data_IF_977046274309
#
_entry.id   IF_977046274309
#
_cell.length_a   1.000
_cell.length_b   1.000
_cell.length_c   1.000
_cell.angle_alpha   90.00
_cell.angle_beta   90.00
_cell.angle_gamma   90.00
#
_symmetry.space_group_name_H-M   'P 1'
#
loop_
_entity.id
_entity.type
_entity.pdbx_description
1 polymer ?
#
# COMPACT_ATOMS: atom_id res chain seq x y z
N UNK A 1 8.31 8.54 -4.75
CA UNK A 1 6.93 8.87 -5.66
C UNK A 1 6.99 8.19 -6.55
N UNK A 2 5.69 7.23 -6.45
CA UNK A 2 5.69 5.78 -6.92
C UNK A 2 4.87 6.31 -8.22
N UNK A 3 4.55 5.89 -9.29
CA UNK A 3 3.48 6.04 -10.64
C UNK A 3 2.55 4.39 -10.79
N UNK A 4 1.71 5.19 -10.85
CA UNK A 4 0.56 3.42 -10.52
C UNK A 4 0.17 3.36 -12.22
N UNK A 5 -0.04 2.81 -12.83
CA UNK A 5 -1.00 3.01 -14.33
C UNK A 5 -1.89 1.65 -13.86
N UNK A 6 -3.04 2.98 -13.94
CA UNK A 6 -4.43 2.09 -14.40
C UNK A 6 -4.66 1.56 -15.56
N UNK A 7 -4.83 0.11 -15.71
CA UNK A 7 -5.39 -0.07 -17.12
C UNK A 7 -6.09 -0.54 -16.84
N UNK A 8 -7.42 -0.45 -17.62
CA UNK A 8 -8.36 -0.66 -17.56
C UNK A 8 -9.57 -0.66 -19.34
N UNK A 9 -10.24 -1.57 -19.66
CA UNK A 9 -11.32 -1.20 -20.75
C UNK A 9 -11.93 0.28 -20.87
N UNK A 10 -12.99 0.26 -21.83
CA UNK A 10 -13.51 1.23 -21.11
C UNK A 10 -15.11 1.33 -20.90
N UNK A 11 -15.39 0.37 -20.35
CA UNK A 11 -16.30 0.01 -19.58
C UNK A 11 -16.63 -0.10 -18.10
N UNK A 12 -14.93 0.25 -17.78
CA UNK A 12 -15.16 0.25 -16.75
C UNK A 12 -14.65 2.01 -15.70
N UNK A 13 -15.71 2.79 -16.28
CA UNK A 13 -15.15 4.25 -16.03
C UNK A 13 -15.42 4.23 -14.55
N UNK A 14 -16.66 3.90 -13.92
CA UNK A 14 -16.46 4.09 -12.43
C UNK A 14 -15.52 3.54 -11.58
N UNK A 15 -15.17 2.32 -12.24
CA UNK A 15 -13.76 1.41 -11.52
C UNK A 15 -12.81 1.83 -11.33
N UNK A 16 -12.34 2.54 -12.44
CA UNK A 16 -10.99 3.29 -12.71
C UNK A 16 -11.09 4.45 -11.52
N UNK A 17 -12.32 4.86 -11.45
CA UNK A 17 -12.18 6.58 -10.79
C UNK A 17 -12.20 5.74 -9.17
N UNK A 18 -12.55 5.04 -9.32
CA UNK A 18 -12.62 3.96 -7.60
C UNK A 18 -11.34 3.74 -7.47
N UNK A 19 -10.58 3.10 -8.40
CA UNK A 19 -9.29 3.07 -8.09
C UNK A 19 -8.07 3.91 -8.17
N UNK A 20 -8.40 5.08 -8.30
CA UNK A 20 -7.96 6.74 -8.29
C UNK A 20 -8.34 6.90 -6.91
N UNK A 21 -9.70 7.02 -6.36
CA UNK A 21 -9.70 7.15 -5.53
C UNK A 21 -8.97 6.46 -4.10
N UNK A 22 -9.18 5.31 -4.62
CA UNK A 22 -8.10 4.90 -2.98
C UNK A 22 -6.79 4.89 -3.41
N UNK A 23 -5.71 5.52 -4.57
CA UNK A 23 -4.60 5.39 -4.46
C UNK A 23 -4.42 7.03 -3.44
N UNK A 24 -5.71 7.92 -3.86
CA UNK A 24 -5.72 9.45 -3.33
C UNK A 24 -5.74 9.37 -1.88
N UNK A 25 -7.14 8.28 -1.87
CA UNK A 25 -7.21 8.16 0.06
C UNK A 25 -5.70 7.58 0.55
N UNK A 26 -5.06 6.61 0.16
CA UNK A 26 -3.92 6.20 0.49
C UNK A 26 -2.98 7.07 0.50
N UNK A 27 -2.63 8.06 0.04
CA UNK A 27 -1.77 9.01 0.53
C UNK A 27 -1.88 9.91 1.19
N UNK A 28 -3.49 10.33 1.48
CA UNK A 28 -3.78 11.19 2.47
C UNK A 28 -3.55 10.35 3.96
N UNK A 29 -3.90 9.14 3.98
CA UNK A 29 -3.83 8.17 5.33
C UNK A 29 -2.32 8.13 5.39
N UNK A 30 -1.54 7.65 4.41
CA UNK A 30 -0.33 7.43 4.19
C UNK A 30 1.30 8.00 4.00
N UNK A 31 0.95 8.74 3.20
CA UNK A 31 2.06 9.24 2.31
C UNK A 31 3.42 9.82 3.28
N UNK A 32 2.89 10.66 3.99
CA UNK A 32 4.30 10.71 5.05
C UNK A 32 4.40 10.05 5.81
N UNK A 33 3.70 8.86 6.65
CA UNK A 33 4.26 7.84 7.23
C UNK A 33 5.39 6.50 6.71
N UNK A 34 4.65 6.52 5.34
CA UNK A 34 5.34 5.66 4.77
C UNK A 34 6.68 6.52 3.50
N UNK A 35 6.54 7.28 3.54
CA UNK A 35 7.97 8.19 2.96
C UNK A 35 7.51 8.33 1.34
N UNK A 36 6.37 7.53 0.85
CA UNK A 36 5.83 7.54 -0.27
C UNK A 36 4.67 8.46 -0.82
N UNK A 37 4.81 8.71 -2.55
CA UNK A 37 3.36 9.23 -2.40
C UNK A 37 2.87 8.45 -3.98
N UNK A 38 2.25 7.88 -4.15
CA UNK A 38 1.51 7.24 -5.67
C UNK A 38 0.48 8.48 -6.34
N UNK A 39 1.23 7.90 -7.38
CA UNK A 39 0.91 9.30 -8.94
C UNK A 39 0.20 8.19 -9.53
N UNK A 40 -1.88 8.13 -9.47
CA UNK A 40 -2.53 7.48 -10.54
C UNK A 40 -1.74 8.14 -12.12
N UNK A 41 -1.77 7.08 -13.10
CA UNK A 41 -1.88 7.55 -14.19
C UNK A 41 -2.56 6.91 -14.89
N UNK A 42 -3.65 7.45 -15.87
CA UNK A 42 -4.42 6.82 -16.98
C UNK A 42 -3.83 7.30 -18.32
N UNK A 43 -4.68 6.45 -19.34
CA UNK A 43 -4.60 6.30 -21.00
C UNK A 43 -4.87 7.97 -21.42
N UNK A 44 -6.33 8.03 -20.64
CA UNK A 44 -7.06 9.08 -21.20
C UNK A 44 -6.59 10.53 -21.06
N UNK A 45 -5.65 10.76 -19.49
CA UNK A 45 -5.18 11.95 -19.49
C UNK A 45 -3.70 12.03 -19.65
N UNK A 46 -2.86 11.34 -19.99
CA UNK A 46 -1.39 11.56 -20.09
C UNK A 46 -0.82 11.24 -21.26
N UNK A 47 -2.07 11.04 -22.31
CA UNK A 47 -1.32 10.57 -23.37
C UNK A 47 -1.21 12.37 -24.49
N UNK A 48 0.10 12.34 -24.40
CA UNK A 48 0.22 13.89 -25.62
C UNK A 48 0.00 13.44 -26.94
N UNK A 49 -1.45 13.69 -27.38
CA UNK A 49 -1.06 12.57 -28.94
C UNK A 49 -0.15 13.71 -29.80
N UNK A 50 0.79 12.53 -29.88
CA UNK A 50 1.77 13.05 -31.16
C UNK A 50 1.51 12.35 -32.44
N UNK A 51 1.59 13.29 -33.47
CA UNK A 51 1.58 12.27 -34.76
C UNK A 51 2.78 12.37 -35.16
N UNK A 52 3.22 10.83 -35.12
CA UNK A 52 4.18 10.56 -35.86
C UNK A 52 4.17 9.41 -37.07
N UNK A 53 4.30 9.38 -38.36
CA UNK A 53 4.12 8.74 -39.42
C UNK A 53 4.52 7.14 -39.55
N UNK A 54 4.31 6.69 -37.89
CA UNK A 54 3.92 5.23 -37.87
C UNK A 54 3.25 4.69 -36.42
N UNK A 55 2.96 3.92 -37.04
CA UNK A 55 1.89 3.54 -36.35
C UNK A 55 1.37 3.88 -34.70
N UNK A 56 1.00 5.00 -34.63
CA UNK A 56 0.51 5.77 -33.72
C UNK A 56 0.00 5.42 -32.46
N UNK A 57 -0.24 3.59 -32.17
CA UNK A 57 0.12 2.99 -30.88
C UNK A 57 1.13 2.39 -30.19
N UNK A 58 2.22 2.54 -31.05
CA UNK A 58 3.90 2.14 -30.67
C UNK A 58 4.24 3.16 -29.39
N UNK A 59 4.49 4.23 -29.64
CA UNK A 59 4.82 5.31 -29.51
C UNK A 59 4.07 5.87 -28.28
N UNK A 60 2.83 5.58 -27.86
CA UNK A 60 2.13 5.50 -26.54
C UNK A 60 2.60 4.40 -25.40
N UNK A 61 2.37 3.15 -26.06
CA UNK A 61 2.27 2.37 -25.27
C UNK A 61 4.36 1.97 -24.58
N UNK A 62 5.38 2.68 -25.28
CA UNK A 62 6.84 2.63 -25.02
C UNK A 62 6.56 4.02 -23.61
N UNK A 63 6.39 5.47 -24.13
CA UNK A 63 6.15 6.33 -22.87
C UNK A 63 5.36 6.02 -21.78
N UNK A 64 4.60 4.88 -21.75
CA UNK A 64 3.50 5.02 -20.44
C UNK A 64 3.96 3.57 -19.42
N UNK A 65 4.01 2.42 -20.47
CA UNK A 65 4.66 1.52 -19.60
C UNK A 65 6.01 1.26 -18.77
N UNK A 66 7.11 2.34 -20.06
CA UNK A 66 8.43 2.03 -19.06
C UNK A 66 8.45 3.32 -18.06
N UNK A 67 7.46 4.08 -17.94
CA UNK A 67 8.25 5.33 -16.72
C UNK A 67 6.53 4.38 -15.29
N UNK A 68 6.38 4.00 -15.30
CA UNK A 68 5.59 3.48 -14.19
C UNK A 68 6.19 2.13 -13.20
N UNK A 69 5.78 2.47 -11.93
CA UNK A 69 6.54 1.42 -11.25
C UNK A 69 5.44 0.16 -10.93
N UNK A 70 4.09 -0.01 -10.55
CA UNK A 70 3.18 -0.48 -10.49
C UNK A 70 1.76 -0.35 -11.38
N UNK A 71 1.32 -1.25 -11.73
CA UNK A 71 0.18 -1.50 -12.59
C UNK A 71 -0.85 -2.03 -12.03
N UNK A 72 -1.91 -2.12 -12.26
CA UNK A 72 -3.33 -2.30 -11.51
C UNK A 72 -3.99 -2.42 -13.19
N UNK A 73 -4.23 -3.92 -13.58
CA UNK A 73 -5.61 -4.25 -14.05
C UNK A 73 -7.15 -4.29 -14.14
N UNK A 74 -7.85 -3.56 -14.51
CA UNK A 74 -9.54 -4.15 -13.51
C UNK A 74 -10.04 -4.22 -15.28
N UNK A 75 -10.79 -5.44 -15.01
CA UNK A 75 -11.91 -5.75 -16.06
C UNK A 75 -13.45 -5.82 -15.08
N UNK A 76 -14.00 -5.83 -16.35
CA UNK A 76 -15.96 -6.31 -15.60
C UNK A 76 -16.52 -7.20 -16.45
N UNK A 77 -16.56 -6.28 -17.97
CA UNK A 77 -17.67 -6.99 -19.24
C UNK A 77 -17.08 -7.22 -20.16
N UNK A 78 -15.63 -6.50 -20.31
CA UNK A 78 -15.44 -6.21 -21.89
C UNK A 78 -13.91 -6.58 -21.51
N UNK A 79 -13.22 -7.70 -22.38
CA UNK A 79 -11.72 -7.21 -22.67
C UNK A 79 -11.18 -6.32 -23.11
N UNK A 80 -11.20 -5.51 -24.02
CA UNK A 80 -10.97 -4.33 -25.10
C UNK A 80 -10.71 -4.39 -26.45
N UNK A 81 -10.42 -4.31 -26.93
CA UNK A 81 -9.47 -4.34 -28.44
C UNK A 81 -8.40 -4.73 -28.81
N UNK A 82 -8.24 -5.75 -29.47
CA UNK A 82 -7.00 -6.89 -29.91
C UNK A 82 -6.57 -5.70 -30.44
N UNK A 83 -4.61 -5.82 -29.99
CA UNK A 83 -3.89 -5.37 -30.68
C UNK A 83 -3.06 -6.14 -31.66
N UNK A 84 -2.01 -5.86 -32.44
CA UNK A 84 -1.34 -6.71 -33.07
C UNK A 84 -0.56 -7.74 -32.42
N UNK A 85 -0.17 -7.42 -30.83
CA UNK A 85 0.69 -8.09 -30.20
C UNK A 85 -0.27 -8.87 -28.93
N UNK A 86 -1.54 -8.25 -28.85
CA UNK A 86 -2.03 -9.30 -27.87
C UNK A 86 -3.37 -9.13 -27.53
N UNK A 87 -4.19 -9.91 -27.29
CA UNK A 87 -5.96 -10.39 -27.13
C UNK A 87 -6.73 -9.20 -26.98
N UNK A 88 -5.91 -7.91 -26.13
CA UNK A 88 -6.35 -6.44 -25.86
C UNK A 88 -5.55 -5.58 -25.83
N UNK A 89 -5.44 -4.35 -25.84
CA UNK A 89 -4.69 -3.55 -25.07
C UNK A 89 -4.09 -3.58 -24.15
N UNK A 90 -4.88 -3.44 -22.64
CA UNK A 90 -4.98 -3.85 -21.66
C UNK A 90 -4.00 -4.83 -21.30
N UNK A 91 -4.59 -6.03 -22.17
CA UNK A 91 -3.44 -7.15 -21.87
C UNK A 91 -1.99 -7.14 -22.03
N UNK A 92 -1.42 -6.08 -23.37
CA UNK A 92 -0.65 -6.36 -23.69
C UNK A 92 0.24 -5.31 -22.78
N UNK A 93 -0.23 -4.24 -22.07
CA UNK A 93 0.38 -3.64 -21.22
C UNK A 93 0.93 -4.20 -20.00
N UNK A 94 -0.18 -5.50 -19.08
CA UNK A 94 -0.07 -6.19 -18.59
C UNK A 94 1.14 -7.04 -18.35
N UNK A 95 0.81 -7.59 -19.53
CA UNK A 95 2.18 -8.82 -20.27
C UNK A 95 3.68 -7.74 -20.26
N UNK A 96 4.01 -6.96 -20.81
CA UNK A 96 4.95 -6.13 -20.81
C UNK A 96 5.18 -5.78 -19.91
N UNK A 97 4.72 -5.42 -18.80
CA UNK A 97 5.10 -4.87 -17.59
C UNK A 97 5.41 -5.91 -16.62
N UNK A 98 4.75 -6.85 -16.56
CA UNK A 98 5.08 -8.09 -15.63
C UNK A 98 6.89 -8.85 -16.40
N UNK A 99 6.39 -8.57 -17.85
CA UNK A 99 7.87 -9.36 -18.26
C UNK A 99 9.20 -8.05 -17.97
N UNK A 100 8.47 -6.73 -17.59
CA UNK A 100 9.98 -5.91 -17.02
C UNK A 100 9.62 -6.31 -15.68
N UNK A 101 9.46 -7.31 -14.58
CA UNK A 101 9.59 -7.14 -13.41
C UNK A 101 8.78 -6.45 -12.62
N UNK A 102 7.71 -5.68 -12.95
CA UNK A 102 7.33 -4.62 -12.53
C UNK A 102 5.69 -5.56 -11.33
N UNK A 103 5.52 -4.98 -10.35
CA UNK A 103 4.08 -5.41 -9.61
C UNK A 103 3.34 -5.32 -10.88
N UNK A 104 2.18 -6.14 -11.07
CA UNK A 104 1.18 -6.22 -11.55
C UNK A 104 0.08 -6.93 -11.27
N UNK A 105 -0.89 -5.96 -10.31
CA UNK A 105 -2.53 -6.91 -10.19
C UNK A 105 -3.16 -6.56 -10.66
N UNK A 106 -4.08 -7.57 -11.13
CA UNK A 106 -5.14 -7.69 -11.78
C UNK A 106 -6.19 -8.30 -11.06
N UNK A 107 -7.51 -7.39 -11.52
CA UNK A 107 -8.72 -7.50 -10.53
C UNK A 107 -10.28 -7.82 -11.88
N UNK A 108 -10.77 -8.59 -11.55
CA UNK A 108 -12.46 -9.09 -12.27
C UNK A 108 -13.14 -9.06 -11.54
N UNK A 109 -14.38 -8.04 -12.24
CA UNK A 109 -15.44 -7.96 -11.48
C UNK A 109 -16.11 -9.44 -11.59
N UNK A 110 -17.35 -9.55 -10.33
CA UNK A 110 -18.01 -10.48 -10.16
C UNK A 110 -19.30 -9.65 -10.15
N UNK A 111 -19.26 -8.33 -10.22
CA UNK A 111 -20.78 -7.45 -10.01
C UNK A 111 -21.63 -7.74 -11.31
N UNK A 112 -23.30 -7.48 -11.22
CA UNK A 112 -24.23 -8.10 -12.02
C UNK A 112 -23.91 -7.05 -13.28
N UNK A 113 -23.56 -7.88 -14.89
CA UNK A 113 -23.77 -6.89 -16.05
C UNK A 113 -24.64 -6.86 -16.52
N UNK A 114 -25.03 -5.75 -17.23
CA UNK A 114 -26.13 -4.77 -18.06
C UNK A 114 -26.23 -6.22 -19.51
N UNK A 115 -27.43 -5.94 -19.27
CA UNK A 115 -28.15 -7.38 -20.41
C UNK A 115 -28.01 -7.15 -21.51
N UNK A 116 -27.46 -5.77 -21.74
CA UNK A 116 -27.20 -5.42 -23.30
C UNK A 116 -25.55 -5.51 -23.01
N UNK A 117 -25.25 -5.88 -22.52
CA UNK A 117 -23.33 -6.22 -22.78
C UNK A 117 -22.82 -7.28 -23.91
N UNK A 118 -21.85 -6.75 -24.23
CA UNK A 118 -21.26 -7.69 -26.18
C UNK A 118 -20.66 -8.52 -25.02
N UNK A 119 -21.62 -9.83 -25.50
CA UNK A 119 -21.18 -11.33 -25.42
C UNK A 119 -19.88 -12.02 -25.63
N UNK A 120 -19.43 -11.36 -27.18
CA UNK A 120 -18.26 -11.90 -27.37
C UNK A 120 -17.38 -11.55 -26.45
N UNK A 121 -17.32 -10.25 -25.79
CA UNK A 121 -16.41 -9.39 -25.45
C UNK A 121 -16.28 -10.09 -23.76
N UNK A 122 -17.52 -10.59 -23.36
CA UNK A 122 -17.75 -11.56 -22.31
C UNK A 122 -16.80 -12.61 -22.40
N UNK A 123 -17.04 -13.38 -23.38
CA UNK A 123 -16.40 -14.67 -23.87
C UNK A 123 -14.95 -14.66 -24.20
N UNK A 124 -14.55 -13.38 -24.57
CA UNK A 124 -12.95 -13.08 -24.98
C UNK A 124 -11.97 -13.24 -23.47
N UNK A 125 -13.26 -12.25 -22.49
CA UNK A 125 -12.82 -12.05 -21.25
C UNK A 125 -12.63 -13.20 -20.17
N UNK A 126 -13.50 -13.83 -20.00
CA UNK A 126 -13.45 -15.30 -19.39
C UNK A 126 -12.46 -16.12 -20.27
N UNK A 127 -11.81 -16.39 -21.07
CA UNK A 127 -11.27 -17.33 -22.18
C UNK A 127 -9.50 -16.86 -21.29
N UNK A 128 -9.63 -15.52 -21.59
CA UNK A 128 -8.38 -14.58 -20.90
C UNK A 128 -7.84 -14.80 -19.21
N UNK A 129 -9.60 -14.75 -18.44
CA UNK A 129 -9.64 -14.92 -17.32
C UNK A 129 -8.67 -16.28 -17.24
N UNK A 130 -9.34 -17.21 -17.88
CA UNK A 130 -9.37 -18.99 -17.36
C UNK A 130 -7.56 -19.23 -18.25
N UNK A 131 -7.16 -18.02 -18.68
CA UNK A 131 -5.65 -18.41 -19.17
C UNK A 131 -5.03 -18.17 -18.21
N UNK A 132 -4.84 -16.85 -17.71
CA UNK A 132 -4.13 -16.52 -16.79
C UNK A 132 -3.93 -16.92 -15.14
N UNK A 133 -5.29 -17.66 -14.66
CA UNK A 133 -5.42 -18.16 -13.86
C UNK A 133 -4.47 -19.77 -13.60
N UNK A 134 -3.88 -20.06 -15.22
CA UNK A 134 -2.92 -20.74 -14.95
C UNK A 134 -1.33 -20.54 -14.49
N UNK A 135 -1.05 -18.91 -14.83
CA UNK A 135 0.20 -18.34 -14.69
C UNK A 135 0.56 -17.46 -13.38
N UNK A 136 -0.79 -17.07 -13.39
CA UNK A 136 -0.95 -15.87 -12.13
C UNK A 136 -2.02 -15.60 -10.91
N UNK A 137 -1.77 -15.64 -9.98
CA UNK A 137 -3.31 -14.82 -9.35
C UNK A 137 -3.45 -13.42 -9.51
N UNK A 138 -5.19 -13.74 -9.63
CA UNK A 138 -5.56 -12.59 -9.55
C UNK A 138 -6.61 -12.49 -8.60
N UNK A 139 -7.52 -11.60 -8.50
CA UNK A 139 -8.77 -10.96 -7.58
C UNK A 139 -9.44 -11.09 -8.07
N UNK A 140 -11.25 -10.77 -7.30
CA UNK A 140 -12.13 -10.48 -7.92
C UNK A 140 -12.87 -9.68 -6.80
N UNK A 141 -13.99 -9.19 -7.49
CA UNK A 141 -14.11 -8.20 -6.62
C UNK A 141 -15.79 -7.83 -7.09
N UNK A 142 -16.76 -7.74 -5.93
CA UNK A 142 -18.17 -7.37 -6.20
C UNK A 142 -18.92 -6.27 -5.93
N UNK A 143 -17.80 -4.92 -5.71
CA UNK A 143 -18.54 -3.76 -5.48
C UNK A 143 -17.49 -2.84 -5.77
N UNK A 144 -17.56 -1.33 -6.08
CA UNK A 144 -16.26 -0.42 -6.33
C UNK A 144 -15.46 -0.54 -4.73
N UNK A 145 -16.20 -0.52 -3.82
CA UNK A 145 -15.94 -0.85 -2.07
C UNK A 145 -14.73 -1.70 -1.92
N UNK A 146 -15.10 -2.84 -2.41
CA UNK A 146 -14.25 -3.97 -2.32
C UNK A 146 -13.41 -4.11 -3.25
N UNK A 147 -13.60 -3.13 -4.16
CA UNK A 147 -12.38 -3.14 -5.04
C UNK A 147 -10.70 -2.13 -4.46
N UNK A 148 -11.60 -1.01 -4.17
CA UNK A 148 -11.12 0.19 -3.33
C UNK A 148 -9.61 -0.51 -2.07
N UNK A 149 -10.49 -1.25 -1.16
CA UNK A 149 -9.70 -2.08 -0.24
C UNK A 149 -9.20 -3.13 -0.66
N UNK A 150 -8.70 -3.31 -1.67
CA UNK A 150 -8.06 -4.67 -2.35
C UNK A 150 -6.87 -3.45 -2.94
N UNK A 151 -7.16 -2.87 -3.27
CA UNK A 151 -5.67 -1.78 -4.09
C UNK A 151 -5.48 -1.30 -2.93
N UNK A 152 -5.54 -1.16 -1.61
CA UNK A 152 -4.75 -0.48 -1.00
C UNK A 152 -4.07 -1.43 -0.07
N UNK A 153 -4.39 -2.87 -0.36
CA UNK A 153 -4.01 -3.72 0.19
C UNK A 153 -2.65 -4.22 -0.29
N UNK A 154 -3.01 -4.22 -1.85
CA UNK A 154 -1.37 -4.66 -2.95
C UNK A 154 -1.18 -3.72 -2.76
N UNK A 155 -0.78 -2.38 -2.70
CA UNK A 155 0.04 -1.12 -2.40
C UNK A 155 1.08 -1.50 -1.63
N UNK A 156 -0.15 -1.77 -0.02
CA UNK A 156 0.46 -1.63 0.96
C UNK A 156 1.30 -3.07 0.45
N UNK A 157 1.33 -3.83 0.60
CA UNK A 157 2.58 -5.25 -0.11
C UNK A 157 3.43 -4.49 -1.01
N UNK A 158 2.96 -4.20 -1.82
CA UNK A 158 4.38 -3.72 -2.52
C UNK A 158 5.30 -2.42 -2.19
N UNK A 159 4.73 -1.59 -1.69
CA UNK A 159 5.24 -0.73 -0.73
C UNK A 159 6.11 -1.37 0.03
N UNK A 160 5.90 -2.49 0.89
CA UNK A 160 6.65 -3.50 1.91
C UNK A 160 8.23 -3.88 0.99
N UNK A 161 7.39 -4.66 -0.26
CA UNK A 161 8.77 -5.18 -0.68
C UNK A 161 9.70 -4.52 -1.62
N UNK A 162 9.08 -2.93 -1.66
CA UNK A 162 9.88 -1.96 -2.52
C UNK A 162 10.82 -1.66 -1.21
N UNK A 163 10.50 -1.23 0.02
CA UNK A 163 11.38 -0.48 0.82
C UNK A 163 12.31 -1.75 1.61
N UNK A 164 11.98 -3.08 1.87
CA UNK A 164 12.58 -4.44 1.47
C UNK A 164 13.94 -4.20 0.59
N UNK A 165 13.50 -3.75 -1.01
CA UNK A 165 14.65 -4.20 -1.72
C UNK A 165 15.17 -2.69 -1.79
N UNK A 166 14.62 -1.52 -1.71
CA UNK A 166 15.58 -0.31 -1.35
C UNK A 166 16.51 -0.23 -0.09
N UNK A 167 16.40 -1.23 1.15
CA UNK A 167 16.95 -1.19 2.12
C UNK A 167 18.01 -1.75 1.70
N UNK A 168 18.18 -2.57 0.83
CA UNK A 168 19.25 -3.38 0.07
C UNK A 168 20.19 -3.03 -0.62
N UNK A 169 20.21 -1.96 -1.43
CA UNK A 169 20.97 -1.04 -1.88
C UNK A 169 21.24 0.17 -1.39
N UNK A 170 23.04 0.37 -0.97
CA UNK A 170 23.38 1.41 -0.07
C UNK A 170 23.03 2.69 -0.05
N UNK A 171 22.13 3.04 1.09
CA UNK A 171 21.52 4.31 1.45
C UNK A 171 23.07 4.68 1.95
N UNK A 172 23.21 6.52 2.10
CA UNK A 172 24.12 6.77 3.02
C UNK A 172 23.49 6.79 4.08
N UNK A 173 24.15 6.74 5.09
CA UNK A 173 23.66 6.41 6.56
C UNK A 173 22.07 7.55 6.87
N UNK A 174 20.98 7.08 7.27
CA UNK A 174 20.14 8.32 7.94
C UNK A 174 20.11 8.14 9.13
N UNK A 175 20.80 7.19 9.99
CA UNK A 175 20.77 6.68 11.14
C UNK A 175 19.48 5.96 11.74
N UNK A 176 19.59 5.74 12.93
CA UNK A 176 18.25 4.97 13.85
C UNK A 176 17.27 5.80 13.40
N UNK A 177 15.82 5.39 12.76
CA UNK A 177 14.61 5.39 12.89
C UNK A 177 13.42 5.15 13.08
N UNK A 178 12.56 5.61 14.01
CA UNK A 178 11.96 4.95 14.64
C UNK A 178 9.89 4.80 13.96
N UNK A 179 9.54 3.45 14.15
CA UNK A 179 7.87 2.94 14.01
C UNK A 179 7.42 2.97 14.88
N UNK A 180 6.52 3.80 15.17
CA UNK A 180 5.87 3.43 16.90
C UNK A 180 4.52 2.86 16.64
N UNK A 181 3.81 1.76 16.86
CA UNK A 181 2.23 1.41 16.53
C UNK A 181 1.52 1.37 17.71
N UNK A 182 0.56 1.12 18.04
CA UNK A 182 -0.23 0.93 19.29
C UNK A 182 -0.98 -0.69 18.44
N UNK A 183 -0.71 -1.49 19.08
CA UNK A 183 -1.12 -2.77 18.91
C UNK A 183 -1.81 -3.76 19.74
N UNK A 184 -3.09 -4.25 19.72
CA UNK A 184 -4.24 -5.15 20.62
C UNK A 184 -4.52 -6.19 19.72
N UNK A 185 -4.52 -7.28 20.96
CA UNK A 185 -5.65 -8.38 20.50
C UNK A 185 -6.55 -8.43 21.01
N UNK A 186 -7.65 -9.10 20.16
CA UNK A 186 -8.94 -9.65 20.90
C UNK A 186 -9.26 -10.40 20.97
N UNK A 187 -9.77 -11.37 22.04
CA UNK A 187 -10.46 -12.47 22.10
C UNK A 187 -11.56 -12.91 22.34
N UNK A 188 -12.32 -13.73 22.26
CA UNK A 188 -14.02 -13.89 22.88
C UNK A 188 -13.85 -14.34 24.77
N UNK A 189 -14.71 -13.83 25.25
CA UNK A 189 -14.53 -13.70 26.56
C UNK A 189 -15.29 -15.40 26.81
N UNK A 190 -15.51 -15.92 27.72
CA UNK A 190 -16.47 -17.21 28.07
C UNK A 190 -17.80 -16.94 27.54
N UNK A 191 -18.06 -16.04 26.98
CA UNK A 191 -19.79 -15.19 26.61
C UNK A 191 -19.64 -15.19 24.98
N UNK A 192 -18.64 -15.30 24.36
CA UNK A 192 -18.39 -15.00 23.27
C UNK A 192 -18.20 -13.10 22.85
N UNK A 193 -17.83 -12.43 23.60
CA UNK A 193 -17.79 -11.06 23.34
C UNK A 193 -16.43 -11.00 23.10
N UNK A 194 -15.86 -10.18 22.01
CA UNK A 194 -14.82 -9.96 21.61
C UNK A 194 -14.12 -8.86 23.14
N UNK A 195 -13.20 -9.13 23.66
CA UNK A 195 -12.50 -8.34 24.57
C UNK A 195 -10.67 -8.06 24.59
N UNK A 196 -10.96 -7.15 24.32
CA UNK A 196 -8.83 -6.75 24.37
C UNK A 196 -8.35 -7.76 25.87
N UNK A 197 -7.02 -8.51 25.44
CA UNK A 197 -6.54 -9.32 26.04
C UNK A 197 -4.86 -8.59 26.33
N UNK A 198 -4.59 -8.34 25.17
CA UNK A 198 -2.93 -8.06 25.35
C UNK A 198 -2.92 -6.65 24.27
N UNK A 199 -2.46 -5.29 25.18
CA UNK A 199 -2.30 -4.21 24.53
C UNK A 199 -0.86 -3.65 24.52
N UNK A 200 0.04 -3.11 23.53
CA UNK A 200 1.17 -3.06 23.31
C UNK A 200 1.10 -1.99 22.40
N UNK A 201 2.70 -1.23 22.68
CA UNK A 201 3.27 -0.58 21.96
C UNK A 201 4.46 -1.22 21.05
N UNK A 202 4.16 -1.29 19.68
CA UNK A 202 5.42 -2.12 19.20
C UNK A 202 6.12 -1.09 18.42
N UNK A 203 7.63 -0.77 18.52
CA UNK A 203 8.66 -0.17 18.53
C UNK A 203 9.14 -1.04 17.43
N UNK A 204 9.64 -0.33 16.25
CA UNK A 204 10.62 -0.59 14.94
C UNK A 204 11.47 0.27 14.76
N UNK A 205 12.77 -0.11 14.40
CA UNK A 205 14.17 0.75 13.92
C UNK A 205 13.98 0.37 12.84
N UNK A 206 13.76 1.10 11.75
CA UNK A 206 13.51 1.19 10.50
C UNK A 206 14.80 1.89 9.32
N UNK A 207 15.54 2.11 10.46
CA UNK A 207 16.85 3.39 10.33
C UNK A 207 18.18 2.09 10.09
N UNK A 208 19.13 2.70 9.68
CA UNK A 208 20.32 1.65 8.94
C UNK A 208 21.25 1.37 10.46
N UNK A 209 21.10 2.82 10.98
CA UNK A 209 22.14 2.60 12.52
C UNK A 209 21.34 2.12 13.60
N UNK A 210 22.21 1.35 14.39
CA UNK A 210 22.27 0.69 15.91
C UNK A 210 21.66 2.18 16.71
N UNK A 211 20.69 2.03 17.59
CA UNK A 211 20.26 2.60 18.37
C UNK A 211 20.38 2.17 19.77
N UNK A 212 21.11 2.98 20.67
CA UNK A 212 21.47 2.52 21.65
C UNK A 212 21.07 3.62 22.74
N UNK A 213 20.61 3.09 24.21
CA UNK A 213 19.90 3.88 25.24
C UNK A 213 18.60 4.56 25.17
N UNK A 214 17.85 3.88 23.91
CA UNK A 214 16.56 4.18 23.51
C UNK A 214 15.39 4.88 24.54
N UNK A 215 15.24 5.57 24.94
CA UNK A 215 14.35 6.20 26.10
C UNK A 215 12.81 6.70 25.31
N UNK A 216 11.77 6.60 25.95
CA UNK A 216 10.44 7.01 25.70
C UNK A 216 9.44 7.60 26.88
N UNK A 217 8.82 9.15 26.28
CA UNK A 217 7.97 9.59 26.56
C UNK A 217 6.50 9.38 26.42
N UNK A 218 5.89 9.85 26.74
CA UNK A 218 4.42 9.73 26.31
C UNK A 218 3.26 11.11 26.94
N UNK A 219 3.00 12.02 25.95
CA UNK A 219 2.51 13.27 26.16
C UNK A 219 1.34 13.40 25.62
N UNK A 220 0.47 13.10 26.61
CA UNK A 220 -1.21 13.16 26.55
C UNK A 220 -1.55 14.41 25.42
N UNK A 221 -1.24 15.16 26.35
CA UNK A 221 -1.85 16.52 25.82
C UNK A 221 -2.61 17.22 27.12
N UNK A 222 -3.08 18.79 27.25
CA UNK A 222 -3.87 18.87 28.17
C UNK A 222 -4.76 18.98 28.63
N UNK A 223 -5.80 17.58 28.20
CA UNK A 223 -7.00 17.53 28.31
C UNK A 223 -7.06 15.95 28.77
N UNK A 224 -5.85 15.28 28.85
CA UNK A 224 -6.36 13.53 28.99
C UNK A 224 -4.98 13.06 29.53
N UNK A 225 -5.03 11.52 29.49
CA UNK A 225 -4.11 10.47 30.11
C UNK A 225 -3.21 10.16 29.58
N UNK A 226 -1.58 9.76 29.70
CA UNK A 226 -1.18 8.79 29.15
C UNK A 226 -1.48 7.55 29.31
N UNK A 227 -1.55 6.70 28.68
CA UNK A 227 -1.69 5.38 28.88
C UNK A 227 -0.43 4.54 29.79
N UNK A 228 -1.18 3.89 31.03
CA UNK A 228 -0.04 3.06 31.94
C UNK A 228 1.11 2.05 30.63
N UNK A 229 2.09 1.70 31.15
CA UNK A 229 3.26 0.81 30.21
C UNK A 229 3.97 0.66 31.44
N UNK A 230 4.11 -1.18 30.93
CA UNK A 230 5.23 -1.97 31.90
C UNK A 230 5.98 -2.62 31.24
N UNK A 231 6.86 -2.42 31.38
CA UNK A 231 8.61 -3.18 30.87
C UNK A 231 9.45 -2.60 30.62
N UNK A 232 9.32 -0.99 31.35
CA UNK A 232 10.74 -0.62 31.06
C UNK A 232 10.69 0.49 30.25
N UNK A 233 10.87 2.23 30.95
CA UNK A 233 10.62 3.45 29.66
C UNK A 233 12.01 3.47 29.24
N UNK A 234 13.04 2.19 29.19
CA UNK A 234 14.00 2.09 28.75
C UNK A 234 15.23 1.46 29.74
N UNK A 235 16.37 1.92 29.22
CA UNK A 235 17.05 2.21 28.15
C UNK A 235 16.96 0.85 27.42
N UNK A 236 16.26 1.11 25.91
CA UNK A 236 16.96 0.21 25.06
C UNK A 236 17.59 -0.24 24.12
N UNK A 237 18.23 -1.51 23.51
CA UNK A 237 19.03 -1.06 22.36
C UNK A 237 17.93 -2.06 20.79
N UNK A 238 18.04 -1.47 19.98
CA UNK A 238 17.08 -1.38 19.01
C UNK A 238 18.43 -1.79 17.88
N UNK A 239 18.52 -2.98 17.19
CA UNK A 239 18.96 -2.97 15.76
C UNK A 239 18.48 -2.41 14.90
N UNK A 240 19.23 -2.51 14.19
CA UNK A 240 18.96 -1.15 12.87
C UNK A 240 18.38 -2.41 11.37
N UNK A 241 17.13 -1.92 10.74
CA UNK A 241 17.03 -2.94 9.63
C UNK A 241 16.04 -3.51 10.01
N UNK A 242 14.85 -3.12 11.16
CA UNK A 242 13.35 -4.10 11.26
C UNK A 242 13.83 -4.50 12.72
N UNK A 243 14.94 -4.00 13.61
CA UNK A 243 15.22 -4.64 14.81
C UNK A 243 13.61 -4.01 15.60
N UNK A 244 13.24 -4.57 16.66
CA UNK A 244 11.87 -4.41 17.32
C UNK A 244 11.74 -4.96 18.32
N UNK A 245 10.93 -4.04 19.27
CA UNK A 245 10.37 -4.95 20.38
C UNK A 245 9.21 -3.96 21.01
N UNK A 246 8.31 -4.79 22.24
CA UNK A 246 7.32 -4.36 22.68
C UNK A 246 7.03 -4.09 24.10
N UNK A 247 6.25 -3.37 24.41
CA UNK A 247 6.05 -2.54 25.72
C UNK A 247 4.61 -2.45 26.17
N UNK A 248 4.32 -3.45 26.72
CA UNK A 248 3.06 -3.50 27.47
C UNK A 248 2.50 -2.16 27.80
N UNK A 249 1.23 -2.52 27.66
CA UNK A 249 0.23 -0.90 27.52
C UNK A 249 -0.76 -1.03 27.63
N UNK A 250 -1.65 -0.28 29.07
CA UNK A 250 -3.14 -0.31 29.23
C UNK A 250 -3.66 0.73 28.80
N UNK A 251 -4.58 1.17 28.18
CA UNK A 251 -5.86 2.11 27.71
C UNK A 251 -6.73 2.16 29.12
N UNK A 252 -7.13 3.35 29.56
CA UNK A 252 -8.22 3.08 30.11
C UNK A 252 -9.19 4.59 30.39
N UNK A 253 -10.49 4.27 31.01
CA UNK A 253 -11.16 5.49 30.76
C UNK A 253 -10.64 6.94 31.02
N UNK A 254 -10.53 8.34 29.88
CA UNK A 254 -9.92 9.20 30.03
C UNK A 254 -8.49 9.05 29.75
N UNK A 255 -7.86 8.21 29.13
CA UNK A 255 -6.91 8.45 28.14
C UNK A 255 -7.09 8.76 26.64
N UNK A 256 -5.98 9.77 26.18
CA UNK A 256 -6.31 10.52 25.09
C UNK A 256 -6.04 9.63 23.83
N UNK A 257 -6.85 9.44 22.90
CA UNK A 257 -7.07 8.83 21.59
C UNK A 257 -5.92 9.15 20.70
N UNK A 258 -5.27 10.42 20.81
CA UNK A 258 -4.11 10.86 20.39
C UNK A 258 -3.08 11.03 21.35
N UNK A 259 -1.25 10.72 21.32
CA UNK A 259 -0.66 10.85 22.50
C UNK A 259 0.69 11.37 21.62
N UNK A 260 1.22 11.95 21.65
CA UNK A 260 3.10 12.34 21.00
C UNK A 260 3.91 11.40 21.75
N UNK A 261 4.27 10.77 21.00
CA UNK A 261 5.57 9.56 22.02
C UNK A 261 6.91 10.59 21.72
N UNK A 262 7.67 10.60 22.37
CA UNK A 262 8.96 11.40 22.45
C UNK A 262 9.66 10.31 22.69
N UNK A 263 10.72 10.24 21.77
CA UNK A 263 11.86 9.81 21.47
C UNK A 263 13.12 10.02 22.06
N UNK A 264 13.95 9.34 22.22
CA UNK A 264 15.28 9.65 22.73
C UNK A 264 16.42 8.65 23.02
N UNK A 265 17.42 8.36 22.13
CA UNK A 265 18.36 7.73 22.09
C UNK A 265 19.98 7.64 21.94
N UNK A 266 21.17 7.05 21.71
CA UNK A 266 22.21 7.13 21.38
C UNK A 266 22.77 6.51 19.87
N UNK A 267 22.91 7.17 18.91
CA UNK A 267 23.49 6.49 18.06
C UNK A 267 24.99 7.50 17.52
N UNK A 268 26.13 6.34 17.44
CA UNK A 268 27.56 7.04 17.17
C UNK A 268 27.79 7.83 18.35
N UNK A 269 27.38 7.59 19.36
CA UNK A 269 27.83 8.66 20.53
C UNK A 269 27.16 10.15 20.79
N UNK A 270 26.41 10.33 19.65
CA UNK A 270 25.30 11.54 19.59
C UNK A 270 24.27 11.05 20.07
N UNK A 271 23.73 11.98 21.19
CA UNK A 271 22.35 12.19 21.12
C UNK A 271 21.09 12.31 20.29
N UNK A 272 20.10 11.83 19.92
CA UNK A 272 19.06 11.52 18.90
C UNK A 272 18.06 11.69 19.56
N UNK A 273 17.05 12.53 19.12
CA UNK A 273 15.47 12.93 19.59
C UNK A 273 14.69 12.91 18.57
N UNK A 274 13.18 12.44 18.61
CA UNK A 274 12.12 12.33 18.06
C UNK A 274 10.77 12.77 18.35
N UNK A 275 10.11 12.99 17.44
CA UNK A 275 8.64 12.68 18.22
C UNK A 275 7.80 12.31 16.84
N UNK A 276 6.57 11.45 17.60
CA UNK A 276 5.12 10.81 16.84
C UNK A 276 4.51 10.58 17.45
N UNK A 277 3.28 10.94 17.05
CA UNK A 277 1.95 10.99 17.34
C UNK A 277 1.26 9.55 17.26
N UNK A 278 0.99 9.00 18.05
CA UNK A 278 0.73 7.59 18.26
C UNK A 278 -1.22 7.69 18.93
N UNK A 279 -1.90 6.85 17.88
CA UNK A 279 -3.49 6.81 17.98
C UNK A 279 -3.74 5.38 19.25
N UNK A 280 -4.75 5.80 19.98
CA UNK A 280 -5.45 4.70 20.79
C UNK A 280 -6.61 4.79 20.34
N UNK A 281 -7.59 3.14 20.24
CA UNK A 281 -8.67 2.70 20.21
C UNK A 281 -8.96 1.98 21.36
#
# INVERSE_FOLDING_TARGET
MLKVLIASPGDTRALRDEAERALHEWNGDRAETSGAILLPRRWETNAVPLVTGTDGQSVINSQLVDDVDIVIGIFHATLGRPTPRAVSGTAEELAASSAAGKPVHVFFGSMPIPHDHDRDQLAALDAFKKEMSKQSLYSSYDTPGSLNQQIKSVIEYDLKVFDVANSTGTRAPRGASFRVNYVYDREPDARGKMTTRHERLHFVNDGDALAENLTFELDPGPDGSAPTTWGGDGPFTVAPNGGSFDVATITYAGVSDKVTLKLRWTEADETRESSQTVTFY
#
